data_IF_060103386394
#
_entry.id   IF_060103386394
#
_cell.length_a   1.000
_cell.length_b   1.000
_cell.length_c   1.000
_cell.angle_alpha   90.00
_cell.angle_beta   90.00
_cell.angle_gamma   90.00
#
_symmetry.space_group_name_H-M   'P 1'
#
loop_
_entity.id
_entity.type
_entity.pdbx_description
1 polymer ?
#
# COMPACT_ATOMS: atom_id res chain seq x y z
N UNK A 1 -19.94 27.09 -8.80
CA UNK A 1 -20.25 26.11 -7.73
C UNK A 1 -19.72 24.78 -7.64
N UNK A 2 -18.83 24.53 -7.85
CA UNK A 2 -18.31 22.94 -7.23
C UNK A 2 -17.18 23.02 -6.13
N UNK A 3 -17.50 23.17 -5.16
CA UNK A 3 -16.41 23.53 -3.97
C UNK A 3 -16.31 21.98 -3.59
N UNK A 4 -17.49 20.66 -4.03
CA UNK A 4 -17.10 19.29 -2.94
C UNK A 4 -16.33 18.56 -4.19
N UNK A 5 -15.65 19.11 -5.62
CA UNK A 5 -14.74 18.37 -6.32
C UNK A 5 -13.89 18.52 -5.76
N UNK A 6 -13.38 19.58 -5.66
CA UNK A 6 -11.81 20.03 -4.85
C UNK A 6 -11.39 19.74 -3.44
N UNK A 7 -12.41 19.54 -2.61
CA UNK A 7 -12.10 19.06 -1.12
C UNK A 7 -12.17 17.90 -1.29
N UNK A 8 -13.03 16.94 -1.92
CA UNK A 8 -13.09 15.17 -1.86
C UNK A 8 -11.55 14.67 -2.65
N UNK A 9 -11.48 15.65 -3.76
CA UNK A 9 -9.86 15.44 -4.08
C UNK A 9 -8.46 15.57 -3.37
N UNK A 10 -8.96 16.75 -2.50
CA UNK A 10 -7.86 16.76 -1.46
C UNK A 10 -8.05 15.82 -0.12
N UNK A 11 -9.00 15.61 0.51
CA UNK A 11 -9.16 14.30 1.65
C UNK A 11 -8.56 12.99 0.58
N UNK A 12 -9.31 12.60 -0.74
CA UNK A 12 -8.81 11.27 -1.19
C UNK A 12 -6.78 11.54 -1.47
N UNK A 13 -7.02 12.55 -2.13
CA UNK A 13 -5.05 12.41 -1.90
C UNK A 13 -4.46 12.56 -0.84
N UNK A 14 -5.14 12.69 0.60
CA UNK A 14 -4.47 12.98 1.81
C UNK A 14 -4.19 11.05 2.58
N UNK A 15 -5.78 10.77 1.88
CA UNK A 15 -5.82 9.32 2.25
C UNK A 15 -4.61 8.45 1.71
N UNK A 16 -4.28 8.57 0.14
CA UNK A 16 -3.71 8.00 -0.44
C UNK A 16 -2.72 7.69 -0.30
N UNK A 17 -2.15 9.62 0.12
CA UNK A 17 -0.83 9.69 0.91
C UNK A 17 -0.31 8.74 2.30
N UNK A 18 -1.17 8.69 3.15
CA UNK A 18 -1.39 8.01 4.12
C UNK A 18 -0.80 6.20 4.28
N UNK A 19 -1.84 6.34 2.97
CA UNK A 19 -1.77 4.09 2.78
C UNK A 19 -0.61 4.45 2.12
N UNK A 20 0.29 5.14 1.64
CA UNK A 20 0.96 4.95 0.54
C UNK A 20 2.31 4.70 2.12
N UNK A 21 2.50 5.46 2.78
CA UNK A 21 3.80 5.80 3.66
C UNK A 21 3.20 4.24 4.50
N UNK A 22 2.00 3.87 5.15
CA UNK A 22 1.73 2.72 5.84
C UNK A 22 2.48 1.45 4.83
N UNK A 23 1.97 1.40 3.65
CA UNK A 23 2.37 -0.09 2.69
C UNK A 23 3.76 0.28 2.28
N UNK A 24 4.55 1.26 2.66
CA UNK A 24 5.87 1.37 2.70
C UNK A 24 6.49 0.75 4.02
N UNK A 25 5.87 1.11 5.38
CA UNK A 25 6.20 0.66 6.69
C UNK A 25 6.09 -1.07 6.46
N UNK A 26 4.41 -1.19 6.14
CA UNK A 26 4.49 -2.74 5.62
C UNK A 26 5.85 -3.50 5.02
N UNK A 27 5.95 -2.57 3.60
CA UNK A 27 7.51 -3.31 2.99
C UNK A 27 8.66 -3.41 3.36
N UNK A 28 9.12 -2.64 5.02
CA UNK A 28 10.30 -2.57 5.10
C UNK A 28 10.22 -3.52 6.48
N UNK A 29 9.11 -4.14 7.01
CA UNK A 29 8.80 -4.45 7.79
C UNK A 29 8.09 -6.04 7.40
N UNK A 30 8.21 -6.58 6.59
CA UNK A 30 7.75 -7.99 6.19
C UNK A 30 7.98 -8.78 6.90
N UNK A 31 9.14 -8.97 7.48
CA UNK A 31 9.91 -10.13 8.35
C UNK A 31 8.87 -9.92 10.22
N UNK A 32 8.54 -9.13 10.11
CA UNK A 32 8.47 -8.10 11.30
C UNK A 32 6.76 -8.02 11.79
N UNK A 33 6.21 -8.28 10.49
CA UNK A 33 4.50 -8.38 10.86
C UNK A 33 3.94 -8.06 12.73
N UNK A 34 4.26 -9.84 13.04
CA UNK A 34 4.11 -9.73 14.88
C UNK A 34 4.34 -8.75 15.58
N UNK A 35 5.03 -8.16 15.48
CA UNK A 35 5.68 -7.10 16.86
C UNK A 35 4.91 -5.75 16.41
N UNK A 36 4.03 -5.47 15.53
CA UNK A 36 3.64 -4.01 14.98
C UNK A 36 2.32 -4.25 16.27
N UNK A 37 1.52 -4.78 15.82
CA UNK A 37 0.07 -5.31 17.20
C UNK A 37 1.01 -4.54 18.57
N UNK A 38 1.91 -5.45 19.12
CA UNK A 38 2.83 -5.49 20.89
C UNK A 38 3.00 -3.81 20.16
N UNK A 39 4.07 -3.40 18.97
CA UNK A 39 4.75 -2.24 19.25
C UNK A 39 3.51 -0.90 19.57
N UNK A 40 2.08 -1.36 18.86
CA UNK A 40 1.65 -0.41 18.85
C UNK A 40 0.96 -0.52 20.28
N UNK A 41 0.36 -1.37 21.00
CA UNK A 41 -0.24 -1.84 22.28
C UNK A 41 1.06 -1.00 23.27
N UNK A 42 2.00 -1.22 22.87
CA UNK A 42 3.13 -0.41 23.92
C UNK A 42 3.63 0.99 24.06
N UNK A 43 2.73 1.69 22.62
CA UNK A 43 2.99 2.96 22.70
C UNK A 43 1.30 3.56 23.30
N UNK A 44 0.53 2.69 23.28
CA UNK A 44 -0.84 3.07 23.42
C UNK A 44 -1.76 2.40 25.40
N UNK A 45 -0.54 1.30 25.82
CA UNK A 45 -0.71 1.29 27.00
C UNK A 45 0.20 2.14 28.09
N UNK A 46 1.05 3.01 27.03
CA UNK A 46 2.24 4.20 27.72
C UNK A 46 0.88 5.66 27.53
N UNK A 47 -0.23 5.30 27.41
CA UNK A 47 -0.97 6.39 27.37
C UNK A 47 -2.52 5.99 28.50
N UNK A 48 -3.26 5.29 28.22
CA UNK A 48 -4.06 4.82 29.03
C UNK A 48 -3.80 3.82 29.81
N UNK A 49 -3.58 3.89 31.43
CA UNK A 49 -4.25 3.15 32.58
C UNK A 49 -5.98 2.69 32.59
N UNK A 50 -6.58 1.39 31.72
CA UNK A 50 -7.69 0.66 31.94
C UNK A 50 -8.02 0.00 30.81
N UNK A 51 -7.40 -1.32 31.49
CA UNK A 51 -8.13 -2.64 31.07
C UNK A 51 -8.63 -3.50 29.81
N UNK A 52 -8.29 -3.12 28.74
CA UNK A 52 -8.47 -3.84 27.60
C UNK A 52 -8.38 -5.45 27.68
N UNK A 53 -9.18 -6.33 27.27
CA UNK A 53 -8.95 -7.77 27.52
C UNK A 53 -8.51 -8.52 26.61
N UNK A 54 -7.64 -9.04 26.95
CA UNK A 54 -6.39 -9.76 25.65
C UNK A 54 -7.14 -10.93 24.91
N UNK A 55 -6.70 -9.86 23.65
CA UNK A 55 -7.23 -10.90 22.50
C UNK A 55 -6.01 -11.75 22.35
N UNK A 56 -6.07 -13.59 22.32
CA UNK A 56 -5.13 -14.57 22.06
C UNK A 56 -5.73 -15.17 20.76
N UNK A 57 -4.70 -15.25 19.68
CA UNK A 57 -4.77 -16.09 18.43
C UNK A 57 -5.49 -17.55 19.03
N UNK A 58 -6.20 -18.27 18.20
CA UNK A 58 -6.92 -19.19 18.19
C UNK A 58 -6.28 -20.47 17.55
N UNK A 59 -5.98 -21.51 17.92
CA UNK A 59 -5.05 -23.25 18.13
C UNK A 59 -5.30 -23.37 16.99
N UNK A 60 -6.93 -22.77 16.50
CA UNK A 60 -7.58 -24.06 15.29
C UNK A 60 -7.40 -22.25 13.87
N UNK A 61 -5.70 -22.36 13.26
CA UNK A 61 -5.24 -21.51 11.97
C UNK A 61 -5.79 -22.69 11.27
N UNK A 62 -7.03 -22.68 10.48
CA UNK A 62 -6.89 -23.41 9.09
C UNK A 62 -6.43 -22.66 7.91
N UNK A 63 -4.87 -23.17 7.73
CA UNK A 63 -4.21 -22.23 7.04
C UNK A 63 -4.18 -23.03 5.73
N UNK A 64 -4.90 -22.53 5.09
CA UNK A 64 -4.77 -22.95 3.50
C UNK A 64 -3.34 -22.51 3.21
N UNK A 65 -2.38 -22.82 3.00
CA UNK A 65 -0.98 -22.44 2.98
C UNK A 65 -0.14 -23.26 2.08
N UNK A 66 -0.12 -23.27 1.20
CA UNK A 66 1.10 -22.95 0.17
C UNK A 66 1.43 -21.47 -0.15
N UNK A 67 2.78 -21.27 0.68
CA UNK A 67 2.98 -19.81 1.21
C UNK A 67 3.13 -19.42 -0.53
N UNK A 68 2.19 -18.48 -0.58
CA UNK A 68 1.92 -16.79 -1.99
C UNK A 68 0.83 -15.99 -1.61
N UNK A 69 0.90 -15.21 -0.14
CA UNK A 69 -0.23 -14.51 -0.23
C UNK A 69 0.25 -13.04 1.03
N UNK A 70 1.35 -12.95 0.88
CA UNK A 70 1.94 -11.20 1.06
C UNK A 70 1.97 -10.56 -0.27
N UNK A 71 1.06 -8.94 -0.32
CA UNK A 71 1.65 -8.21 -1.57
C UNK A 71 2.38 -7.53 -0.99
N UNK A 72 3.94 -7.88 0.12
CA UNK A 72 5.36 -7.82 0.41
C UNK A 72 5.60 -8.97 0.95
N UNK A 73 5.51 -10.37 0.54
CA UNK A 73 5.91 -11.57 0.53
C UNK A 73 6.88 -12.29 0.11
N UNK A 74 8.13 -12.47 0.58
CA UNK A 74 8.64 -13.43 0.40
C UNK A 74 8.28 -15.01 0.22
N UNK A 75 7.74 -15.65 -1.21
CA UNK A 75 7.34 -17.19 -0.96
C UNK A 75 8.80 -17.95 -0.62
N UNK A 76 8.45 -18.58 0.30
CA UNK A 76 9.70 -19.51 0.96
C UNK A 76 9.71 -20.77 0.50
N UNK A 77 10.78 -21.09 -0.64
CA UNK A 77 11.15 -21.73 -1.26
C UNK A 77 12.57 -21.64 -1.78
N UNK A 78 13.73 -21.99 -0.73
CA UNK A 78 15.26 -22.36 -0.90
C UNK A 78 15.73 -22.31 0.25
N UNK A 79 16.34 -22.92 1.57
CA UNK A 79 16.84 -24.55 1.18
C UNK A 79 16.56 -25.66 2.20
N UNK A 80 16.25 -26.51 2.03
CA UNK A 80 16.32 -27.65 2.78
C UNK A 80 17.74 -28.35 3.06
N UNK A 81 18.60 -28.14 3.79
CA UNK A 81 19.84 -29.50 3.94
C UNK A 81 20.46 -29.30 4.82
N UNK A 82 20.93 -30.49 5.71
CA UNK A 82 21.63 -30.70 6.99
C UNK A 82 21.99 -29.34 7.80
N UNK A 83 21.95 -30.72 9.18
CA UNK A 83 22.19 -31.87 9.38
C UNK A 83 21.42 -32.23 11.19
N UNK A 84 21.38 -33.06 11.33
CA UNK A 84 20.98 -33.55 12.95
C UNK A 84 21.97 -33.53 13.42
N UNK A 85 22.43 -33.15 14.82
CA UNK A 85 23.04 -33.36 16.19
C UNK A 85 23.34 -32.78 17.23
N UNK A 86 22.95 -33.43 18.52
CA UNK A 86 22.40 -33.46 20.08
C UNK A 86 22.95 -32.50 20.89
N UNK A 87 21.81 -32.38 21.55
CA UNK A 87 22.32 -31.45 23.51
C UNK A 87 22.42 -30.63 23.26
N UNK A 88 21.53 -29.88 24.32
CA UNK A 88 22.18 -29.52 25.80
C UNK A 88 21.27 -28.16 26.39
N UNK A 89 20.83 -28.75 26.88
CA UNK A 89 20.35 -28.55 28.61
C UNK A 89 19.67 -26.70 28.45
N UNK A 90 18.60 -26.67 28.90
CA UNK A 90 17.63 -25.36 29.88
C UNK A 90 18.47 -24.57 30.60
N UNK A 91 18.26 -23.47 30.79
CA UNK A 91 18.78 -22.35 31.27
C UNK A 91 17.66 -21.51 30.78
N UNK A 92 16.92 -20.83 31.79
CA UNK A 92 15.67 -19.85 31.76
C UNK A 92 16.03 -18.79 31.45
N UNK A 93 15.57 -17.79 30.72
CA UNK A 93 15.34 -16.74 30.81
C UNK A 93 15.89 -16.30 29.04
N UNK A 94 15.37 -16.54 28.13
CA UNK A 94 15.53 -16.28 26.67
C UNK A 94 14.12 -16.11 26.02
N UNK A 95 14.63 -14.71 25.09
CA UNK A 95 13.81 -14.14 24.05
C UNK A 95 13.46 -14.94 23.59
N UNK A 96 11.98 -15.27 22.62
CA UNK A 96 12.07 -16.31 21.53
C UNK A 96 12.95 -16.11 20.64
N UNK A 97 13.95 -16.97 19.55
CA UNK A 97 14.63 -16.61 18.79
C UNK A 97 13.80 -16.41 17.49
N UNK A 98 13.63 -14.99 17.31
CA UNK A 98 13.30 -14.20 16.07
C UNK A 98 12.51 -12.63 16.22
N UNK A 99 12.69 -12.16 17.75
CA UNK A 99 12.26 -10.86 18.09
C UNK A 99 13.04 -9.92 17.59
N UNK A 100 13.17 -9.48 16.09
CA UNK A 100 13.55 -8.42 15.27
C UNK A 100 12.66 -7.36 15.77
N UNK A 101 12.85 -6.14 16.45
CA UNK A 101 12.02 -4.80 17.25
C UNK A 101 11.82 -4.28 15.82
N UNK A 102 10.80 -3.46 15.76
CA UNK A 102 10.32 -2.54 14.56
C UNK A 102 10.84 -1.34 14.09
N UNK A 103 10.88 -1.62 12.84
CA UNK A 103 12.15 -0.57 12.25
C UNK A 103 11.47 0.37 11.67
N UNK A 104 11.64 1.63 12.24
CA UNK A 104 10.96 2.78 11.21
C UNK A 104 11.74 3.22 10.08
N UNK A 105 12.93 3.22 10.02
CA UNK A 105 14.08 3.98 8.79
C UNK A 105 15.13 2.65 8.48
N UNK A 106 14.71 1.87 7.16
CA UNK A 106 15.84 0.67 6.49
C UNK A 106 17.26 1.63 7.01
N UNK A 107 18.56 1.04 7.13
CA UNK A 107 19.63 1.34 6.99
C UNK A 107 20.19 1.03 5.69
N UNK A 108 21.08 2.04 5.53
CA UNK A 108 21.56 2.63 3.75
C UNK A 108 22.22 1.18 3.31
N UNK A 109 22.51 0.53 4.11
CA UNK A 109 23.17 -0.95 3.45
C UNK A 109 22.36 -1.91 3.36
N UNK A 110 21.34 -2.15 4.20
CA UNK A 110 20.18 -2.81 3.77
C UNK A 110 19.37 -2.53 2.86
N UNK A 111 19.44 -1.06 2.34
CA UNK A 111 18.43 -0.52 1.03
C UNK A 111 19.11 -0.59 -0.01
N UNK A 112 20.45 -0.87 0.14
CA UNK A 112 20.89 -1.25 -1.41
C UNK A 112 21.07 -2.44 -1.44
N UNK A 113 21.42 -3.18 -0.99
CA UNK A 113 21.30 -5.04 -1.27
C UNK A 113 20.68 -5.77 -1.32
N UNK A 114 19.33 -5.55 -0.51
CA UNK A 114 18.24 -6.18 -0.37
C UNK A 114 17.19 -5.38 -0.79
N UNK A 115 16.84 -4.65 -0.43
CA UNK A 115 14.90 -4.20 -0.93
C UNK A 115 15.19 -3.56 -2.30
N UNK A 116 16.35 -2.74 -3.23
CA UNK A 116 16.75 -2.54 -4.36
C UNK A 116 16.21 -4.05 -5.34
N UNK A 117 16.44 -4.79 -4.79
CA UNK A 117 15.77 -6.23 -5.93
C UNK A 117 14.82 -6.64 -5.48
N UNK A 118 13.67 -6.19 -4.31
CA UNK A 118 12.52 -6.63 -4.36
C UNK A 118 11.52 -5.95 -5.03
N UNK A 119 10.90 -6.33 -5.53
CA UNK A 119 10.00 -5.70 -6.68
C UNK A 119 8.76 -5.40 -5.80
N UNK A 120 8.39 -5.73 -4.67
CA UNK A 120 7.31 -4.86 -3.36
C UNK A 120 7.31 -3.96 -3.06
N UNK A 121 9.04 -3.94 -2.40
CA UNK A 121 9.16 -2.49 -1.80
C UNK A 121 9.39 -1.34 -2.81
N UNK A 122 10.28 -1.79 -4.15
CA UNK A 122 10.46 -1.01 -5.24
C UNK A 122 8.95 -0.76 -6.07
N UNK A 123 7.43 -1.04 -5.60
CA UNK A 123 6.38 -1.12 -6.14
C UNK A 123 6.01 -0.05 -4.42
N UNK A 124 6.17 -0.18 -3.81
CA UNK A 124 5.92 0.55 -2.33
C UNK A 124 6.43 2.02 -2.40
N UNK A 125 7.90 1.74 -2.84
CA UNK A 125 8.70 3.22 -3.25
C UNK A 125 8.26 4.22 -4.90
N UNK A 126 7.61 3.12 -5.57
CA UNK A 126 6.88 4.27 -6.82
C UNK A 126 5.53 4.73 -6.38
N UNK A 127 5.22 3.66 -5.21
CA UNK A 127 3.74 4.59 -4.83
C UNK A 127 3.90 5.60 -4.36
N UNK A 128 4.73 5.21 -3.08
CA UNK A 128 4.73 6.67 -1.92
C UNK A 128 4.98 7.57 -3.08
N UNK A 129 6.25 7.78 -3.77
CA UNK A 129 6.94 8.85 -4.50
C UNK A 129 5.33 9.50 -5.24
N UNK A 130 4.50 8.21 -6.17
CA UNK A 130 3.47 9.00 -6.86
C UNK A 130 2.40 9.56 -6.41
N UNK A 131 2.29 9.03 -4.94
CA UNK A 131 1.46 9.64 -3.76
C UNK A 131 1.59 11.38 -3.79
N UNK A 132 3.04 10.84 -3.02
CA UNK A 132 3.62 12.28 -2.78
C UNK A 132 3.51 13.62 -3.83
N UNK A 133 3.90 13.07 -4.76
CA UNK A 133 3.77 14.25 -6.39
C UNK A 133 1.86 14.59 -6.21
N UNK A 134 1.22 13.30 -6.69
CA UNK A 134 0.15 13.73 -6.70
C UNK A 134 -0.83 14.62 -5.72
N UNK A 135 -0.54 14.10 -4.45
CA UNK A 135 -0.97 15.47 -3.46
C UNK A 135 -0.89 16.48 -3.55
N UNK A 136 0.22 16.96 -4.35
CA UNK A 136 0.35 18.67 -4.75
C UNK A 136 -0.80 18.90 -5.06
N UNK A 137 -0.87 18.02 -6.05
CA UNK A 137 -2.38 18.64 -6.91
C UNK A 137 -3.51 18.44 -5.96
N UNK A 138 -3.56 17.57 -5.41
CA UNK A 138 -5.05 17.19 -4.45
C UNK A 138 -5.04 18.35 -3.59
N UNK A 139 -3.98 19.02 -2.79
CA UNK A 139 -3.84 20.29 -1.92
C UNK A 139 -4.21 21.73 -3.09
N UNK A 140 -3.86 21.87 -4.25
CA UNK A 140 -4.17 22.83 -5.07
C UNK A 140 -5.66 22.74 -6.00
N UNK A 141 -6.36 21.25 -5.83
CA UNK A 141 -7.69 21.65 -6.17
C UNK A 141 -8.41 22.26 -4.86
N UNK A 142 -7.99 22.96 -4.01
CA UNK A 142 -9.15 23.18 -2.88
C UNK A 142 -9.63 24.61 -3.37
N UNK A 143 -11.17 24.38 -3.14
CA UNK A 143 -11.80 25.91 -4.32
C UNK A 143 -10.76 27.42 -3.90
N UNK A 144 -10.51 27.58 -3.01
CA UNK A 144 -9.35 28.57 -2.61
C UNK A 144 -8.34 29.01 -3.36
N UNK A 145 -7.50 28.14 -3.38
CA UNK A 145 -6.38 27.71 -3.90
C UNK A 145 -6.62 28.03 -5.75
N UNK A 146 -7.60 26.96 -6.18
CA UNK A 146 -7.96 26.65 -7.42
C UNK A 146 -8.30 28.04 -7.99
N UNK A 147 -9.13 28.56 -7.59
CA UNK A 147 -9.88 30.05 -8.52
C UNK A 147 -8.45 31.16 -8.48
N UNK A 148 -7.69 31.09 -7.62
CA UNK A 148 -6.77 31.76 -8.04
C UNK A 148 -5.44 31.51 -9.03
N UNK A 149 -5.29 30.01 -9.41
CA UNK A 149 -4.66 29.99 -10.05
C UNK A 149 -4.89 29.21 -11.54
N UNK A 150 -6.40 28.96 -11.61
CA UNK A 150 -7.14 28.83 -12.70
C UNK A 150 -6.99 30.01 -13.85
N UNK A 151 -6.40 30.98 -13.38
CA UNK A 151 -6.63 32.23 -14.27
C UNK A 151 -4.79 32.32 -14.74
N UNK A 152 -4.24 31.54 -14.46
CA UNK A 152 -2.72 31.83 -14.65
C UNK A 152 -2.29 30.30 -15.20
N UNK A 153 -2.29 30.19 -16.39
CA UNK A 153 -1.80 28.93 -17.16
C UNK A 153 -0.99 28.32 -16.80
N UNK A 154 0.24 28.69 -16.85
CA UNK A 154 1.69 28.11 -16.19
C UNK A 154 1.75 27.86 -15.03
N UNK A 155 0.86 28.44 -14.24
CA UNK A 155 1.13 27.86 -13.13
C UNK A 155 0.08 26.78 -12.91
N UNK A 156 -1.07 27.15 -13.49
CA UNK A 156 -1.92 25.56 -13.30
C UNK A 156 -1.22 24.51 -13.72
N UNK A 157 -0.47 24.87 -14.88
CA UNK A 157 -0.29 23.97 -15.35
C UNK A 157 0.64 23.12 -14.67
N UNK A 158 1.66 23.76 -14.30
CA UNK A 158 3.19 23.38 -13.30
C UNK A 158 2.55 22.28 -12.04
N UNK A 159 1.73 23.37 -11.18
CA UNK A 159 1.05 22.63 -9.52
C UNK A 159 -0.51 22.04 -9.58
N UNK A 160 -1.06 22.26 -10.42
CA UNK A 160 -2.29 21.23 -10.42
C UNK A 160 -2.33 19.89 -11.50
N UNK A 161 -1.84 19.99 -12.87
CA UNK A 161 -1.69 19.43 -13.97
C UNK A 161 -0.52 17.91 -13.87
N UNK A 162 0.39 18.70 -14.10
CA UNK A 162 1.50 18.07 -14.23
C UNK A 162 1.99 17.12 -12.98
N UNK A 163 1.83 17.36 -11.54
CA UNK A 163 2.17 16.35 -10.17
C UNK A 163 1.36 15.24 -10.61
N UNK A 164 -0.40 15.55 -11.34
CA UNK A 164 -1.33 14.52 -11.50
C UNK A 164 -0.86 13.07 -12.43
N UNK A 165 0.07 13.74 -13.49
CA UNK A 165 0.49 13.03 -14.66
C UNK A 165 1.80 12.15 -13.92
N UNK A 166 2.28 13.01 -13.21
CA UNK A 166 3.55 12.33 -12.61
C UNK A 166 3.22 11.63 -11.59
N UNK A 167 2.15 11.68 -10.52
CA UNK A 167 1.84 11.14 -9.59
C UNK A 167 0.96 9.66 -10.11
N UNK A 168 0.16 9.52 -11.52
CA UNK A 168 -0.51 8.84 -12.14
C UNK A 168 0.80 7.61 -12.39
N UNK A 169 1.65 8.50 -13.13
CA UNK A 169 2.55 7.43 -13.36
C UNK A 169 3.42 6.66 -12.95
N UNK A 170 3.37 6.86 -11.63
CA UNK A 170 3.63 6.69 -10.55
C UNK A 170 2.92 5.30 -9.87
N UNK A 171 2.01 5.31 -9.77
CA UNK A 171 0.58 4.57 -9.50
C UNK A 171 0.99 3.09 -10.41
N UNK A 172 0.81 3.44 -12.12
CA UNK A 172 1.20 2.64 -13.08
C UNK A 172 2.49 1.71 -12.90
N UNK A 173 3.50 2.40 -13.05
CA UNK A 173 4.67 1.66 -12.36
C UNK A 173 4.35 0.84 -10.95
N UNK A 174 3.88 1.24 -9.85
CA UNK A 174 3.68 0.63 -8.58
C UNK A 174 2.52 -0.51 -8.89
N UNK A 175 1.39 -0.23 -9.72
CA UNK A 175 0.38 -1.48 -10.01
C UNK A 175 0.97 -2.67 -10.47
N UNK A 176 1.98 -2.51 -11.63
CA UNK A 176 2.83 -2.91 -12.11
C UNK A 176 3.44 -3.94 -11.57
N UNK A 177 4.67 -3.23 -10.54
CA UNK A 177 5.37 -4.17 -10.36
C UNK A 177 4.72 -4.67 -9.20
N UNK A 178 3.19 -5.19 -8.71
CA UNK A 178 2.43 -5.88 -7.76
C UNK A 178 2.01 -6.74 -8.54
N UNK A 179 1.60 -6.26 -9.84
CA UNK A 179 1.23 -7.41 -10.97
C UNK A 179 2.15 -8.61 -10.69
N UNK A 180 3.28 -8.10 -11.17
CA UNK A 180 5.28 -8.97 -11.60
C UNK A 180 5.34 -9.51 -10.36
N UNK A 181 5.30 -9.13 -9.20
CA UNK A 181 5.65 -10.22 -7.78
C UNK A 181 4.78 -10.80 -7.69
N UNK A 182 3.49 -11.19 -7.88
CA UNK A 182 2.68 -12.04 -7.50
C UNK A 182 2.17 -13.02 -8.51
N UNK A 183 2.67 -13.02 -10.07
CA UNK A 183 3.28 -14.19 -11.17
C UNK A 183 4.75 -14.71 -10.85
N UNK A 184 4.04 -16.53 -11.19
CA UNK A 184 5.25 -17.00 -11.46
C UNK A 184 6.31 -16.59 -12.21
N UNK A 185 5.78 -16.10 -13.46
CA UNK A 185 6.13 -15.64 -15.22
C UNK A 185 5.52 -14.40 -15.27
N UNK A 186 6.33 -13.47 -15.54
CA UNK A 186 6.04 -12.45 -16.10
C UNK A 186 5.22 -12.28 -17.35
N UNK A 187 5.03 -13.08 -17.67
CA UNK A 187 4.02 -13.27 -18.88
C UNK A 187 2.73 -14.18 -18.58
N UNK A 188 2.76 -14.60 -17.49
CA UNK A 188 1.43 -15.37 -17.19
C UNK A 188 0.41 -14.89 -16.20
N UNK A 189 -0.49 -14.41 -16.24
CA UNK A 189 -1.02 -13.79 -15.51
C UNK A 189 -1.54 -14.41 -14.00
N UNK A 190 -1.62 -14.31 -12.94
CA UNK A 190 -1.99 -15.32 -12.09
C UNK A 190 -3.52 -14.48 -11.46
N UNK A 191 -4.41 -15.15 -12.54
CA UNK A 191 -5.63 -15.15 -12.43
C UNK A 191 -6.34 -15.36 -10.63
N UNK A 192 -5.81 -16.68 -9.80
CA UNK A 192 -5.92 -17.35 -8.84
C UNK A 192 -6.04 -15.94 -7.66
N UNK A 193 -5.02 -15.09 -7.69
CA UNK A 193 -4.10 -14.70 -6.86
C UNK A 193 -4.80 -13.42 -6.69
N UNK A 194 -5.46 -13.08 -5.09
CA UNK A 194 -6.08 -11.69 -4.41
C UNK A 194 -4.86 -10.55 -5.01
N UNK A 195 -3.62 -10.31 -4.61
CA UNK A 195 -2.56 -9.52 -5.35
C UNK A 195 -2.39 -9.24 -6.28
N UNK A 196 -2.80 -9.97 -7.05
CA UNK A 196 -2.33 -9.76 -9.05
C UNK A 196 -4.09 -9.14 -8.80
N UNK A 197 -4.94 -9.36 -8.55
CA UNK A 197 -6.12 -8.33 -8.89
C UNK A 197 -5.89 -6.94 -8.42
N UNK A 198 -5.46 -6.73 -7.67
CA UNK A 198 -5.43 -5.35 -6.45
C UNK A 198 -4.45 -4.49 -7.20
N UNK A 199 -3.44 -5.17 -7.74
CA UNK A 199 -2.03 -4.68 -8.68
C UNK A 199 -2.82 -4.34 -9.91
N UNK A 200 -3.92 -4.81 -10.36
CA UNK A 200 -4.63 -5.06 -12.17
C UNK A 200 -5.98 -3.82 -11.81
N UNK A 201 -6.40 -3.85 -10.72
CA UNK A 201 -7.27 -2.62 -10.35
C UNK A 201 -6.28 -0.84 -10.06
N UNK A 202 -5.45 -1.35 -9.61
CA UNK A 202 -4.59 0.13 -9.08
C UNK A 202 -3.67 0.61 -10.23
N UNK A 203 -3.33 -0.14 -11.25
CA UNK A 203 -2.93 -0.40 -12.42
C UNK A 203 -3.50 0.55 -13.54
N UNK A 204 -5.27 -0.24 -13.13
CA UNK A 204 -5.97 0.45 -14.25
C UNK A 204 -6.47 1.76 -13.96
N UNK A 205 -6.71 1.85 -12.23
CA UNK A 205 -6.68 3.29 -11.24
C UNK A 205 -5.78 4.30 -12.42
N UNK A 206 -4.62 4.23 -11.70
CA UNK A 206 -3.40 5.04 -12.20
C UNK A 206 -3.44 5.54 -13.35
N UNK A 207 -3.74 4.75 -14.63
CA UNK A 207 -3.97 5.15 -16.06
C UNK A 207 -4.96 6.04 -16.13
N UNK A 208 -6.31 5.68 -15.36
CA UNK A 208 -7.07 6.39 -15.34
C UNK A 208 -6.89 8.08 -14.90
N UNK A 209 -6.32 8.18 -13.85
CA UNK A 209 -5.67 9.24 -13.03
C UNK A 209 -4.35 10.23 -13.90
N UNK A 210 -4.08 8.93 -14.77
CA UNK A 210 -2.94 9.48 -15.31
C UNK A 210 -3.42 10.45 -16.49
N UNK A 211 -4.75 9.74 -17.48
CA UNK A 211 -5.38 10.50 -18.55
C UNK A 211 -6.26 11.62 -18.21
N UNK A 212 -6.63 11.59 -17.37
CA UNK A 212 -7.58 12.54 -16.79
C UNK A 212 -6.28 14.21 -17.04
N UNK A 213 -5.29 14.30 -16.40
CA UNK A 213 -4.60 15.57 -16.32
C UNK A 213 -3.84 15.53 -18.09
N UNK A 214 -4.00 15.19 -18.71
CA UNK A 214 -3.11 14.63 -19.88
C UNK A 214 -4.32 15.57 -20.76
N UNK A 215 -5.70 15.21 -20.56
CA UNK A 215 -7.33 15.73 -21.35
C UNK A 215 -7.21 17.04 -20.82
N UNK A 216 -6.81 17.72 -19.55
CA UNK A 216 -7.08 18.53 -18.67
C UNK A 216 -5.85 20.11 -19.22
N UNK A 217 -5.05 19.70 -20.13
CA UNK A 217 -4.16 20.68 -20.47
C UNK A 217 -5.29 21.84 -21.51
N UNK A 218 -6.43 20.95 -21.89
CA UNK A 218 -7.09 21.37 -22.83
C UNK A 218 -8.19 22.11 -22.73
N UNK A 219 -9.09 22.76 -23.00
CA UNK A 219 -10.49 23.31 -22.70
C UNK A 219 -11.60 22.53 -24.01
N UNK A 220 -10.86 21.95 -24.95
CA UNK A 220 -11.82 21.20 -25.90
C UNK A 220 -12.78 20.41 -24.77
N UNK A 221 -14.71 20.45 -25.56
CA UNK A 221 -15.26 20.24 -24.55
C UNK A 221 -15.13 18.80 -24.87
N UNK A 222 -14.91 18.14 -25.43
CA UNK A 222 -14.45 16.54 -26.10
C UNK A 222 -13.10 16.05 -24.78
N UNK A 223 -12.32 17.12 -24.73
CA UNK A 223 -10.74 16.64 -23.43
C UNK A 223 -11.52 16.67 -22.10
N UNK A 224 -12.42 18.24 -21.71
CA UNK A 224 -13.30 18.09 -20.70
C UNK A 224 -14.17 16.73 -19.95
N UNK A 225 -15.04 16.52 -21.36
CA UNK A 225 -15.79 14.69 -21.00
C UNK A 225 -14.51 13.75 -21.06
N UNK A 226 -13.42 13.83 -21.52
CA UNK A 226 -12.82 12.86 -21.57
C UNK A 226 -11.67 12.17 -19.94
N UNK A 227 -11.55 13.56 -19.89
CA UNK A 227 -11.31 14.08 -18.30
C UNK A 227 -11.64 13.43 -16.99
N UNK A 228 -13.03 13.89 -17.45
CA UNK A 228 -14.26 13.47 -16.42
C UNK A 228 -14.28 11.98 -16.47
N UNK A 229 -14.41 11.26 -17.30
CA UNK A 229 -14.99 9.93 -17.35
C UNK A 229 -13.05 8.94 -17.39
N UNK A 230 -12.24 9.71 -17.63
CA UNK A 230 -10.86 8.99 -16.98
C UNK A 230 -10.51 9.12 -15.77
N UNK A 231 -11.18 10.23 -15.18
CA UNK A 231 -10.86 10.46 -13.16
C UNK A 231 -12.08 9.49 -13.11
N UNK A 232 -13.29 8.89 -13.50
CA UNK A 232 -14.63 8.51 -12.52
C UNK A 232 -13.77 6.79 -13.53
N UNK A 233 -13.73 6.71 -14.40
CA UNK A 233 -13.77 4.87 -14.08
C UNK A 233 -11.95 4.14 -13.46
N UNK A 234 -10.83 5.14 -13.23
CA UNK A 234 -9.96 5.46 -12.73
C UNK A 234 -10.39 5.62 -10.89
N UNK A 235 -11.06 5.95 -10.66
CA UNK A 235 -11.69 6.45 -9.37
C UNK A 235 -12.19 5.27 -9.04
N UNK A 236 -12.99 4.49 -10.01
CA UNK A 236 -14.04 3.24 -9.34
C UNK A 236 -12.85 1.83 -9.56
N UNK A 237 -11.79 2.28 -10.58
CA UNK A 237 -10.68 0.82 -10.79
C UNK A 237 -10.24 0.85 -9.23
N UNK A 238 -9.09 2.29 -8.73
CA UNK A 238 -8.88 1.81 -7.45
C UNK A 238 -9.69 1.79 -5.91
N UNK A 239 -10.98 2.10 -6.24
CA UNK A 239 -12.19 1.41 -5.10
C UNK A 239 -12.09 0.35 -4.99
N UNK A 240 -11.78 -0.51 -6.41
CA UNK A 240 -12.33 -1.83 -6.40
C UNK A 240 -10.67 -2.57 -5.87
N UNK A 241 -10.17 -2.35 -6.40
CA UNK A 241 -8.70 -2.07 -5.74
C UNK A 241 -8.38 -2.54 -4.72
N UNK A 242 -8.51 -1.48 -3.69
CA UNK A 242 -8.75 -1.21 -2.49
C UNK A 242 -9.84 -1.81 -1.49
N UNK A 243 -10.95 -2.37 -1.76
CA UNK A 243 -12.15 -3.47 -1.59
C UNK A 243 -11.53 -4.51 -1.09
N UNK A 244 -10.73 -5.16 -2.78
CA UNK A 244 -10.48 -6.24 -2.77
C UNK A 244 -9.19 -6.80 -1.86
N UNK A 245 -8.41 -5.37 -1.71
CA UNK A 245 -6.84 -5.56 -0.60
C UNK A 245 -7.50 -5.58 0.78
N UNK A 246 -8.61 -4.63 1.50
CA UNK A 246 -9.64 -5.05 2.56
C UNK A 246 -9.98 -6.17 2.72
N UNK A 247 -10.28 -7.05 1.65
CA UNK A 247 -10.99 -8.50 1.67
C UNK A 247 -9.75 -9.39 1.97
N UNK A 248 -9.06 -9.23 1.27
CA UNK A 248 -6.97 -9.67 1.91
C UNK A 248 -6.96 -9.91 3.10
N UNK A 249 -7.02 -8.24 3.65
CA UNK A 249 -6.30 -8.15 4.79
C UNK A 249 -6.96 -8.51 6.34
N UNK A 250 -8.35 -8.46 5.57
CA UNK A 250 -9.65 -9.60 7.05
C UNK A 250 -9.44 -10.83 7.15
N UNK A 251 -9.38 -11.46 5.75
CA UNK A 251 -8.94 -12.62 5.42
C UNK A 251 -7.93 -13.29 6.38
N UNK A 252 -6.71 -12.39 6.93
CA UNK A 252 -5.97 -12.88 7.10
C UNK A 252 -5.55 -13.39 8.85
N UNK A 253 -6.50 -12.66 9.15
CA UNK A 253 -6.80 -12.95 10.88
C UNK A 253 -8.14 -12.84 11.29
N UNK A 254 -8.86 -14.31 11.24
CA UNK A 254 -10.31 -14.39 11.69
C UNK A 254 -10.04 -14.23 13.33
N UNK A 255 -10.51 -13.96 13.88
CA UNK A 255 -10.69 -13.16 15.78
C UNK A 255 -11.75 -14.26 16.13
N UNK A 256 -11.53 -15.22 17.13
CA UNK A 256 -12.54 -15.49 17.87
C UNK A 256 -12.87 -15.60 18.80
N UNK A 257 -13.78 -15.08 19.62
CA UNK A 257 -14.28 -14.92 21.08
C UNK A 257 -14.28 -15.97 21.97
N UNK A 258 -13.46 -16.23 22.96
CA UNK A 258 -12.98 -16.99 23.54
C UNK A 258 -14.78 -17.23 24.34
N UNK A 259 -15.56 -18.04 24.38
CA UNK A 259 -16.16 -18.33 25.30
C UNK A 259 -16.14 -18.06 26.73
N UNK A 260 -16.07 -17.49 27.76
CA UNK A 260 -16.54 -17.27 28.86
C UNK A 260 -17.20 -19.12 29.43
N UNK A 261 -15.83 -19.39 30.16
CA UNK A 261 -16.62 -20.87 30.97
C UNK A 261 -16.93 -20.41 32.60
#
# INVERSE_FOLDING_TARGET
TLYGGGITAFIGATIFEIGSVLLMLEAINENRAGCFGWALEQVYEGHIEQGVNRISPSHDCTHHHANKGNLVGKSANADSLATSEKSATASAGGTPPGARSWIWWPSRHELTTHYLHDLGFLACSAQMFGASVFWISGFTALPGIYNVIENHVPVLNGVYWVPQVVGGSGFIVSGTLFMIETQKRWYQPAFGELGWHIGLWNLIGGIGFTLCPIFGFGTANWRVLQASCSTFWGSWAFLIGSLVQLYESVSKHPVEKMKDS
#
